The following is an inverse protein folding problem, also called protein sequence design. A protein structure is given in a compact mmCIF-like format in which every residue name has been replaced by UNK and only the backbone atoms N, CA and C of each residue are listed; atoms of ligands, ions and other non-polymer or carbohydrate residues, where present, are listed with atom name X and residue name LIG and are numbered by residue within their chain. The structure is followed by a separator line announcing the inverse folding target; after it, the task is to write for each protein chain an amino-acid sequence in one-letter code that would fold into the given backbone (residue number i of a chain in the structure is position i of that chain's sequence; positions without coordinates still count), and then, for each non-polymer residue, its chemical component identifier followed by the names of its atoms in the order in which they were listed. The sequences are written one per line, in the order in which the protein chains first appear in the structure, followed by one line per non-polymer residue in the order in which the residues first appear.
data_IF_753651940556
#
_entry.id   IF_753651940556
#
_cell.length_a   1.000
_cell.length_b   1.000
_cell.length_c   1.000
_cell.angle_alpha   90.00
_cell.angle_beta   90.00
_cell.angle_gamma   90.00
#
_symmetry.space_group_name_H-M   'P 1'
#
loop_
_entity.id
_entity.type
_entity.pdbx_description
1 polymer ?
#
# COMPACT_ATOMS: atom_id res chain seq x y z
N UNK A 1 -18.60 12.44 21.38
CA UNK A 1 -17.90 11.56 21.81
C UNK A 1 -16.49 11.67 22.23
N UNK A 2 -16.15 11.32 23.83
CA UNK A 2 -15.40 11.67 24.38
C UNK A 2 -13.78 10.85 24.58
N UNK A 3 -12.74 10.91 24.31
CA UNK A 3 -11.64 9.11 24.62
C UNK A 3 -11.82 9.34 25.86
N UNK A 4 -12.00 7.81 25.83
CA UNK A 4 -11.88 7.01 27.32
C UNK A 4 -10.38 6.05 27.58
N UNK A 5 -9.82 6.23 28.59
CA UNK A 5 -8.57 5.36 28.44
C UNK A 5 -8.95 4.08 28.78
N UNK A 6 -9.01 3.14 28.07
CA UNK A 6 -8.81 1.62 28.86
C UNK A 6 -9.75 1.29 27.91
N UNK A 7 -10.75 1.86 27.15
CA UNK A 7 -12.16 0.94 26.11
C UNK A 7 -11.04 0.76 24.79
N UNK A 8 -11.44 -0.55 25.22
CA UNK A 8 -11.03 -1.27 23.98
C UNK A 8 -12.03 -1.66 22.70
N UNK A 9 -13.42 -0.49 22.33
CA UNK A 9 -14.07 -0.84 21.13
C UNK A 9 -13.44 0.60 20.52
N UNK A 10 -13.11 1.67 20.87
CA UNK A 10 -12.75 2.74 20.36
C UNK A 10 -11.52 3.22 20.99
N UNK A 11 -10.71 3.36 20.93
CA UNK A 11 -9.73 4.63 21.55
C UNK A 11 -9.15 5.05 20.29
N UNK A 12 -9.70 5.27 19.30
CA UNK A 12 -9.08 5.83 18.00
C UNK A 12 -10.28 7.00 17.12
N UNK A 13 -11.78 6.77 17.82
CA UNK A 13 -12.73 6.98 17.05
C UNK A 13 -12.37 8.38 16.25
N UNK A 14 -12.01 8.91 17.22
CA UNK A 14 -11.44 11.10 16.36
C UNK A 14 -11.08 10.91 15.60
N UNK A 15 -10.08 9.91 15.50
CA UNK A 15 -8.92 9.32 14.33
C UNK A 15 -9.49 9.34 13.11
N UNK A 16 -10.21 8.40 12.91
CA UNK A 16 -11.08 7.92 11.01
C UNK A 16 -11.76 9.11 11.06
N UNK A 17 -12.54 10.22 12.39
CA UNK A 17 -12.96 11.36 11.82
C UNK A 17 -12.42 12.11 11.26
N UNK A 18 -11.06 12.26 11.92
CA UNK A 18 -9.96 13.60 11.15
C UNK A 18 -9.99 12.72 9.22
N UNK A 19 -9.75 11.59 9.56
CA UNK A 19 -8.87 10.92 8.28
C UNK A 19 -10.12 11.47 7.26
N UNK A 20 -11.56 10.97 7.25
CA UNK A 20 -12.41 11.23 6.71
C UNK A 20 -12.54 12.56 6.17
N UNK A 21 -12.29 13.60 7.28
CA UNK A 21 -12.69 14.93 7.30
C UNK A 21 -11.78 15.41 6.28
N UNK A 22 -10.04 15.04 5.99
CA UNK A 22 -9.43 15.52 5.39
C UNK A 22 -9.70 14.85 3.99
N UNK A 23 -10.21 13.73 3.90
CA UNK A 23 -10.30 13.26 2.66
C UNK A 23 -11.68 14.26 2.36
N UNK A 24 -12.72 14.03 2.67
CA UNK A 24 -13.61 15.19 1.94
C UNK A 24 -13.15 16.59 1.82
N UNK A 25 -12.38 16.82 2.43
CA UNK A 25 -12.24 18.80 1.89
C UNK A 25 -11.03 18.18 0.85
N UNK A 26 -10.14 17.60 0.70
CA UNK A 26 -9.23 17.57 -0.33
C UNK A 26 -10.22 17.15 -1.62
N UNK A 27 -11.33 16.77 -1.51
CA UNK A 27 -12.15 16.41 -2.70
C UNK A 27 -12.96 17.78 -2.97
N UNK A 28 -14.06 18.32 -1.90
CA UNK A 28 -14.46 19.70 -1.87
C UNK A 28 -13.80 21.49 -2.09
N UNK A 29 -12.73 21.38 -1.29
CA UNK A 29 -11.99 22.38 -1.22
C UNK A 29 -10.53 22.45 -1.68
N UNK A 30 -9.98 21.20 -1.93
CA UNK A 30 -8.87 20.81 -2.51
C UNK A 30 -7.67 21.06 -1.96
N UNK A 31 -7.79 20.99 -0.50
CA UNK A 31 -7.33 20.58 0.70
C UNK A 31 -5.85 19.47 0.38
N UNK A 32 -5.09 19.47 0.87
CA UNK A 32 -4.08 18.14 0.56
C UNK A 32 -3.83 17.34 1.36
N UNK A 33 -4.21 16.02 0.84
CA UNK A 33 -4.39 15.05 1.30
C UNK A 33 -3.59 14.48 2.59
N UNK A 34 -3.80 13.91 2.91
CA UNK A 34 -2.65 13.27 4.26
C UNK A 34 -2.04 11.93 4.13
N UNK A 35 -2.55 11.04 3.35
CA UNK A 35 -2.49 10.03 3.08
C UNK A 35 -2.77 9.48 1.47
N UNK A 36 -2.08 9.52 0.39
CA UNK A 36 -2.34 9.77 -0.71
C UNK A 36 -2.11 8.38 -1.40
N UNK A 37 -2.75 8.00 -2.64
CA UNK A 37 -3.19 6.46 -3.06
C UNK A 37 -1.63 5.90 -3.21
N UNK A 38 -0.30 7.29 -3.73
CA UNK A 38 0.69 6.55 -4.20
C UNK A 38 1.44 6.24 -2.99
N UNK A 39 1.67 6.39 -1.40
CA UNK A 39 2.28 5.90 -0.25
C UNK A 39 1.52 4.28 -0.05
N UNK A 40 0.41 4.43 -0.18
CA UNK A 40 -0.28 3.36 -0.08
C UNK A 40 -0.02 2.15 -1.21
N UNK A 41 0.39 2.34 -2.65
CA UNK A 41 0.54 1.39 -3.11
C UNK A 41 1.74 1.12 -2.61
N UNK A 42 2.92 2.23 -2.50
CA UNK A 42 4.28 1.83 -1.85
C UNK A 42 4.82 1.07 -0.69
N UNK A 43 3.75 1.03 0.10
CA UNK A 43 3.77 0.51 1.87
C UNK A 43 3.18 -0.66 1.50
N UNK A 44 2.53 -1.11 0.49
CA UNK A 44 1.85 -2.22 0.14
C UNK A 44 2.70 -3.23 -1.23
N UNK A 45 3.12 -2.34 -1.91
CA UNK A 45 4.23 -3.49 -2.79
C UNK A 45 5.66 -3.63 -2.05
N UNK A 46 5.82 -3.29 -1.19
CA UNK A 46 6.67 -3.60 0.13
C UNK A 46 6.80 -4.69 0.65
N UNK A 47 5.20 -5.15 1.23
CA UNK A 47 5.12 -6.27 1.76
C UNK A 47 5.17 -7.61 0.30
N UNK A 48 4.98 -7.15 -0.79
CA UNK A 48 4.76 -8.09 -2.06
C UNK A 48 6.51 -8.59 -2.16
N UNK A 49 7.31 -7.39 -2.61
CA UNK A 49 8.54 -7.32 -2.17
C UNK A 49 9.12 -8.66 -1.33
N UNK A 50 8.97 -8.04 0.26
CA UNK A 50 9.13 -9.00 1.18
C UNK A 50 8.74 -10.51 1.59
N UNK A 51 7.61 -10.90 0.62
CA UNK A 51 7.13 -11.86 0.64
C UNK A 51 8.40 -12.69 -0.61
N UNK A 52 8.44 -12.12 -1.42
CA UNK A 52 9.12 -12.70 -2.78
C UNK A 52 10.59 -13.03 -2.02
N UNK A 53 11.01 -11.86 -1.19
CA UNK A 53 12.31 -11.90 -0.82
C UNK A 53 12.78 -13.28 0.23
N UNK A 54 11.65 -13.35 0.87
CA UNK A 54 11.29 -14.67 1.88
C UNK A 54 11.60 -15.76 0.85
N UNK A 55 10.44 -16.05 0.05
CA UNK A 55 10.61 -17.18 -1.13
C UNK A 55 11.87 -17.50 -1.73
N UNK A 56 12.82 -16.46 -2.04
CA UNK A 56 13.63 -16.79 -3.01
C UNK A 56 14.86 -16.56 -2.09
N UNK A 57 14.60 -16.46 -0.63
CA UNK A 57 15.88 -16.63 0.35
C UNK A 57 17.10 -15.98 -0.09
N UNK A 58 16.62 -14.56 -0.28
CA UNK A 58 17.93 -13.36 -0.14
C UNK A 58 17.35 -12.09 -0.34
N UNK A 59 18.16 -11.05 0.01
CA UNK A 59 17.76 -9.64 -0.20
C UNK A 59 17.56 -9.28 -1.54
N UNK A 60 16.47 -8.63 -2.45
CA UNK A 60 16.16 -8.26 -3.45
C UNK A 60 16.98 -6.52 -3.91
N UNK A 61 17.28 -6.46 -4.75
CA UNK A 61 17.92 -5.19 -5.65
C UNK A 61 16.93 -4.80 -6.09
N UNK A 62 16.21 -4.05 -6.10
CA UNK A 62 15.36 -3.05 -6.41
C UNK A 62 15.25 -1.79 -6.92
N UNK A 63 14.70 -0.54 -8.30
CA UNK A 63 14.33 0.11 -8.92
C UNK A 63 13.79 1.11 -7.73
N UNK A 64 14.33 2.09 -7.12
CA UNK A 64 13.50 3.20 -5.61
C UNK A 64 12.23 3.59 -6.09
N UNK A 65 12.53 4.15 -7.63
CA UNK A 65 11.61 4.74 -7.98
C UNK A 65 10.31 4.34 -8.24
N UNK A 66 9.96 2.54 -8.63
CA UNK A 66 9.26 2.00 -8.70
C UNK A 66 8.93 0.54 -8.55
N UNK A 67 9.68 0.13 -7.73
CA UNK A 67 9.75 -0.99 -6.74
C UNK A 67 10.21 -2.42 -7.49
N UNK A 68 10.61 -2.02 -9.07
CA UNK A 68 10.96 -3.57 -10.20
C UNK A 68 12.20 -3.89 -9.69
N UNK A 69 12.13 -5.18 -9.51
CA UNK A 69 13.56 -6.13 -9.29
C UNK A 69 14.77 -6.21 -10.31
N UNK A 70 15.73 -5.47 -9.64
CA UNK A 70 16.84 -5.62 -10.64
C UNK A 70 17.72 -7.12 -10.98
N UNK A 71 18.06 -7.19 -12.14
CA UNK A 71 18.90 -8.31 -12.17
C UNK A 71 18.15 -9.76 -11.50
N UNK A 72 17.62 -10.53 -11.06
CA UNK A 72 17.01 -11.44 -10.91
C UNK A 72 15.59 -11.79 -10.91
N UNK A 73 16.37 -12.92 -12.34
CA UNK A 73 15.29 -13.45 -13.04
C UNK A 73 14.22 -14.45 -12.17
N UNK A 74 14.99 -15.21 -10.99
CA UNK A 74 13.74 -16.26 -10.34
C UNK A 74 12.91 -15.41 -9.58
N UNK A 75 13.21 -14.47 -9.05
CA UNK A 75 12.07 -13.40 -8.12
C UNK A 75 11.39 -13.15 -9.17
N UNK A 76 11.93 -12.26 -10.39
CA UNK A 76 11.23 -11.26 -11.05
C UNK A 76 9.82 -12.31 -11.61
N UNK A 77 10.16 -13.71 -11.98
CA UNK A 77 8.99 -14.75 -12.00
C UNK A 77 7.55 -14.40 -11.36
N UNK A 78 7.73 -14.49 -9.60
CA UNK A 78 7.12 -14.02 -8.54
C UNK A 78 6.12 -13.02 -8.48
N UNK A 79 6.97 -11.75 -9.30
CA UNK A 79 5.93 -10.49 -9.25
C UNK A 79 4.53 -10.46 -10.30
N UNK A 80 4.73 -11.27 -11.14
CA UNK A 80 3.49 -11.70 -12.16
C UNK A 80 2.42 -12.03 -11.89
N UNK A 81 1.17 -11.77 -11.59
CA UNK A 81 -0.03 -12.49 -11.64
C UNK A 81 -0.66 -13.12 -12.96
N UNK A 82 -1.03 -14.57 -12.48
CA UNK A 82 -2.04 -14.74 -13.90
C UNK A 82 -3.07 -14.44 -13.27
N UNK A 83 -3.68 -14.06 -14.53
CA UNK A 83 -4.99 -13.32 -14.61
C UNK A 83 -5.97 -14.54 -15.49
N UNK A 84 -7.09 -14.15 -14.81
CA UNK A 84 -8.29 -15.09 -15.30
C UNK A 84 -8.24 -14.69 -17.01
N UNK A 85 -8.85 -15.79 -17.98
CA UNK A 85 -9.18 -15.43 -19.21
C UNK A 85 -9.64 -14.39 -19.14
N UNK A 86 -9.65 -12.78 -20.09
CA UNK A 86 -10.22 -12.35 -20.06
C UNK A 86 -9.90 -11.04 -19.07
N UNK A 87 -9.02 -11.22 -18.53
CA UNK A 87 -8.62 -9.76 -17.06
C UNK A 87 -7.29 -9.59 -16.90
N UNK A 88 -6.79 -10.02 -18.14
CA UNK A 88 -5.23 -9.51 -19.23
C UNK A 88 -5.48 -7.85 -18.64
N UNK A 89 -4.40 -7.24 -18.13
CA UNK A 89 -4.35 -5.75 -18.06
C UNK A 89 -3.55 -5.43 -19.33
N UNK A 90 -4.73 -4.40 -19.95
CA UNK A 90 -4.22 -3.72 -21.03
C UNK A 90 -3.54 -2.49 -20.76
N UNK A 91 -2.11 -2.83 -21.37
CA UNK A 91 -1.23 -2.03 -20.58
C UNK A 91 -0.89 -1.20 -21.65
#
# INVERSE_FOLDING_TARGET
MVFEEGNLVNPTQSLDAYHFQNFFNAIREGEKLNSCLTEACASTQLVQLSNISHRVGRALNIDHRNGTILKDNEASKLWKREYEKGWDLKV
#
